data_IF_551602913407
#
_entry.id   IF_551602913407
#
_cell.length_a   1.000
_cell.length_b   1.000
_cell.length_c   1.000
_cell.angle_alpha   90.00
_cell.angle_beta   90.00
_cell.angle_gamma   90.00
#
_symmetry.space_group_name_H-M   'P 1'
#
loop_
_entity.id
_entity.type
_entity.pdbx_description
1 polymer ?
#
# COMPACT_ATOMS: atom_id res chain seq x y z
N UNK A 1 -26.15 19.52 11.01
CA UNK A 1 -25.03 19.90 10.90
C UNK A 1 -24.11 20.61 10.52
N UNK A 2 -23.50 21.74 11.44
CA UNK A 2 -22.77 23.18 10.32
C UNK A 2 -21.64 22.50 9.90
N UNK A 3 -21.58 21.97 8.60
CA UNK A 3 -19.99 21.73 8.06
C UNK A 3 -18.97 22.78 8.84
N UNK A 4 -17.95 22.75 9.21
CA UNK A 4 -16.66 23.32 9.95
C UNK A 4 -16.05 23.97 8.81
N UNK A 5 -16.05 25.18 8.93
CA UNK A 5 -15.08 25.84 7.82
C UNK A 5 -13.97 25.60 7.62
N UNK A 6 -12.75 24.45 8.37
CA UNK A 6 -12.13 23.65 7.73
C UNK A 6 -12.17 22.86 6.96
N UNK A 7 -13.56 22.11 6.69
CA UNK A 7 -13.50 21.03 5.86
C UNK A 7 -14.15 21.98 4.63
N UNK A 8 -14.67 23.00 4.84
CA UNK A 8 -15.07 23.93 3.37
C UNK A 8 -13.56 24.40 2.66
N UNK A 9 -12.14 24.77 3.67
CA UNK A 9 -11.37 25.50 2.94
C UNK A 9 -10.92 23.99 2.48
N UNK A 10 -11.04 22.70 2.91
CA UNK A 10 -9.95 21.95 2.13
C UNK A 10 -10.91 21.25 1.15
N UNK A 11 -12.40 21.11 1.12
CA UNK A 11 -12.86 20.87 -0.21
C UNK A 11 -12.55 21.95 -1.62
N UNK A 12 -12.40 23.33 -1.02
CA UNK A 12 -11.87 24.32 -2.16
C UNK A 12 -10.84 23.78 -2.78
N UNK A 13 -9.68 23.72 -1.36
CA UNK A 13 -8.35 23.11 -1.77
C UNK A 13 -8.27 22.23 -2.97
N UNK A 14 -9.05 21.05 -2.85
CA UNK A 14 -9.37 19.90 -3.35
C UNK A 14 -9.56 20.02 -4.91
N UNK A 15 -10.64 21.75 -5.07
CA UNK A 15 -11.21 21.45 -6.11
C UNK A 15 -10.16 22.44 -7.07
N UNK A 16 -9.44 23.35 -6.33
CA UNK A 16 -8.40 24.52 -6.87
C UNK A 16 -7.61 23.19 -7.90
N UNK A 17 -7.13 21.78 -6.59
CA UNK A 17 -5.91 21.57 -6.86
C UNK A 17 -6.60 20.33 -8.14
N UNK A 18 -7.50 19.64 -8.23
CA UNK A 18 -8.02 19.50 -9.77
C UNK A 18 -8.49 19.94 -10.39
N UNK A 19 -9.07 21.19 -10.75
CA UNK A 19 -8.70 21.96 -11.87
C UNK A 19 -7.06 22.13 -12.60
N UNK A 20 -5.86 22.71 -11.90
CA UNK A 20 -4.64 22.93 -12.10
C UNK A 20 -4.43 21.56 -12.42
N UNK A 21 -4.73 20.29 -11.90
CA UNK A 21 -4.35 18.68 -12.47
C UNK A 21 -4.91 18.99 -14.11
N UNK A 22 -6.14 19.12 -14.10
CA UNK A 22 -7.02 19.11 -15.14
C UNK A 22 -6.74 19.59 -16.30
N UNK A 23 -6.26 21.36 -16.39
CA UNK A 23 -5.45 21.64 -17.11
C UNK A 23 -4.40 21.59 -17.67
N UNK A 24 -2.89 21.06 -16.64
CA UNK A 24 -2.16 20.28 -16.85
C UNK A 24 -2.44 19.40 -17.70
N UNK A 25 -3.19 18.51 -17.76
CA UNK A 25 -3.61 17.18 -18.44
C UNK A 25 -4.21 17.47 -20.15
N UNK A 26 -4.94 18.78 -20.22
CA UNK A 26 -5.68 19.02 -21.28
C UNK A 26 -4.24 20.22 -22.02
N UNK A 27 -3.47 20.36 -21.42
CA UNK A 27 -2.36 21.20 -22.40
C UNK A 27 -1.01 20.42 -22.25
N UNK A 28 -1.04 19.15 -22.19
CA UNK A 28 -0.16 18.06 -22.21
C UNK A 28 1.47 18.72 -21.74
N UNK A 29 0.97 19.41 -21.01
CA UNK A 29 2.12 20.61 -20.19
C UNK A 29 2.68 19.73 -18.89
N UNK A 30 3.77 18.15 -19.77
CA UNK A 30 3.99 17.41 -18.66
C UNK A 30 4.93 17.99 -17.88
N UNK A 31 5.28 19.27 -18.00
CA UNK A 31 6.29 20.02 -16.77
C UNK A 31 5.51 20.57 -15.63
N UNK A 32 4.21 20.52 -15.81
CA UNK A 32 3.19 21.37 -14.65
C UNK A 32 2.50 19.71 -13.93
N UNK A 33 2.54 18.83 -14.22
CA UNK A 33 2.62 17.80 -12.96
C UNK A 33 3.43 17.91 -12.25
N UNK A 34 4.92 18.39 -12.27
CA UNK A 34 5.71 18.69 -11.27
C UNK A 34 5.45 19.80 -10.21
N UNK A 35 4.60 20.78 -10.69
CA UNK A 35 4.17 21.45 -9.66
C UNK A 35 2.86 21.20 -8.86
N UNK A 36 1.64 20.66 -9.52
CA UNK A 36 0.47 19.96 -9.62
C UNK A 36 1.08 18.75 -8.23
N UNK A 37 1.43 17.75 -8.40
CA UNK A 37 2.20 16.92 -7.61
C UNK A 37 2.80 17.19 -6.42
N UNK A 38 3.66 17.70 -6.17
CA UNK A 38 4.08 17.91 -4.55
C UNK A 38 3.39 19.26 -3.89
N UNK A 39 2.14 19.95 -4.62
CA UNK A 39 1.33 20.76 -3.91
C UNK A 39 -0.20 19.94 -3.60
N UNK A 40 -0.39 18.75 -4.46
CA UNK A 40 -0.93 17.65 -3.56
C UNK A 40 -0.66 17.11 -2.48
N UNK A 41 0.49 17.03 -2.65
CA UNK A 41 0.97 15.91 -1.50
C UNK A 41 1.11 16.89 -0.61
N UNK A 42 1.74 18.05 -0.37
CA UNK A 42 2.12 19.00 0.29
C UNK A 42 0.57 19.81 0.99
N UNK A 43 -0.31 19.45 0.03
CA UNK A 43 -1.65 20.03 0.96
C UNK A 43 -2.19 18.94 1.51
N UNK A 44 -1.33 17.79 1.23
CA UNK A 44 -2.56 15.94 1.49
C UNK A 44 -1.47 16.30 3.34
N UNK A 45 -0.33 16.67 3.13
CA UNK A 45 0.23 16.51 4.78
C UNK A 45 -0.19 18.15 5.35
N UNK A 46 -0.18 18.69 4.62
CA UNK A 46 -0.69 20.11 5.85
C UNK A 46 -1.96 20.04 6.28
N UNK A 47 -2.83 19.02 5.41
CA UNK A 47 -4.38 19.17 6.14
C UNK A 47 -4.56 18.15 6.98
N UNK A 48 -3.75 16.93 7.24
CA UNK A 48 -4.07 15.87 7.72
C UNK A 48 -3.64 16.62 9.33
N UNK A 49 -3.36 17.51 9.87
CA UNK A 49 -2.95 18.39 10.87
C UNK A 49 -4.12 19.00 11.97
N UNK A 50 -4.48 19.10 13.20
CA UNK A 50 -5.58 19.54 13.78
C UNK A 50 -4.77 20.95 14.16
N UNK A 51 -4.60 21.84 13.54
CA UNK A 51 -3.77 23.01 14.23
C UNK A 51 -2.73 23.42 14.68
N UNK A 52 -2.63 24.97 15.12
CA UNK A 52 -1.28 25.67 15.61
C UNK A 52 -0.02 26.07 14.00
N UNK A 53 0.36 26.57 14.27
CA UNK A 53 1.79 27.02 13.31
C UNK A 53 1.18 26.66 11.68
N UNK A 54 -0.04 27.24 10.69
CA UNK A 54 -0.46 27.09 10.12
C UNK A 54 0.81 27.39 8.69
N UNK A 55 1.25 28.26 8.79
CA UNK A 55 2.19 28.85 8.02
C UNK A 55 3.68 27.90 7.80
N UNK A 56 4.40 27.43 8.87
CA UNK A 56 5.36 26.90 9.02
C UNK A 56 5.09 25.59 8.50
N UNK A 57 4.29 24.65 8.85
CA UNK A 57 3.34 23.54 8.60
C UNK A 57 2.98 23.40 7.07
N UNK A 58 2.51 24.29 6.16
CA UNK A 58 2.45 24.90 5.05
C UNK A 58 3.35 24.47 4.30
N UNK A 59 4.42 25.27 5.01
CA UNK A 59 5.61 25.51 3.78
C UNK A 59 6.89 24.35 4.24
N UNK A 60 6.83 23.73 5.63
CA UNK A 60 7.48 22.10 5.53
C UNK A 60 6.28 21.61 5.00
N UNK A 61 5.55 20.88 5.03
CA UNK A 61 4.53 20.14 3.96
C UNK A 61 4.83 20.19 2.35
N UNK A 62 4.90 21.79 2.09
CA UNK A 62 5.32 21.89 0.47
C UNK A 62 6.43 21.66 0.15
N UNK A 63 7.46 21.67 1.00
CA UNK A 63 8.83 21.31 0.90
C UNK A 63 8.90 19.87 0.67
N UNK A 64 8.52 19.19 2.22
CA UNK A 64 8.58 17.56 1.97
C UNK A 64 8.13 17.27 0.77
N UNK A 65 6.97 17.49 0.06
CA UNK A 65 6.29 17.32 -1.23
C UNK A 65 6.80 17.16 -2.24
N UNK A 66 7.74 18.56 -2.39
CA UNK A 66 8.69 18.63 -3.16
C UNK A 66 9.87 17.96 -3.50
N UNK A 67 10.50 17.52 -2.43
CA UNK A 67 11.52 16.80 -2.08
C UNK A 67 11.18 15.09 -2.36
N UNK A 68 9.25 14.65 -2.06
CA UNK A 68 9.36 13.86 -2.59
C UNK A 68 8.79 13.70 -3.93
N UNK A 69 8.34 14.59 -4.55
CA UNK A 69 8.28 14.72 -6.21
C UNK A 69 9.68 14.53 -7.17
N UNK A 70 10.71 15.22 -6.67
CA UNK A 70 11.91 14.54 -7.29
C UNK A 70 12.03 13.06 -8.31
N UNK A 71 11.80 12.09 -7.48
CA UNK A 71 12.11 10.97 -7.91
C UNK A 71 10.97 10.94 -9.37
N UNK A 72 10.05 11.57 -9.22
CA UNK A 72 8.82 12.20 -10.71
C UNK A 72 9.31 12.37 -11.69
N UNK A 73 10.87 13.28 -11.50
CA UNK A 73 10.69 13.88 -12.33
C UNK A 73 11.41 13.97 -14.13
N UNK A 74 11.74 12.37 -14.34
CA UNK A 74 12.61 12.32 -15.90
C UNK A 74 11.70 11.46 -16.52
N UNK A 75 11.54 11.18 -17.77
CA UNK A 75 10.50 10.59 -19.33
C UNK A 75 10.45 9.03 -18.52
N UNK A 76 9.28 8.98 -18.99
CA UNK A 76 8.08 7.80 -19.15
C UNK A 76 9.02 6.82 -19.84
N UNK A 77 10.12 6.69 -20.87
CA UNK A 77 10.94 5.88 -21.44
C UNK A 77 11.90 5.01 -20.43
N UNK A 78 12.01 5.50 -18.63
CA UNK A 78 13.14 4.78 -18.38
C UNK A 78 12.36 3.39 -17.94
N UNK A 79 12.60 2.29 -17.79
CA UNK A 79 12.05 1.13 -18.12
C UNK A 79 11.71 0.63 -16.44
N UNK A 80 10.94 1.04 -15.99
CA UNK A 80 10.92 1.42 -13.99
C UNK A 80 10.34 0.07 -13.55
N UNK A 81 11.39 -1.09 -12.98
CA UNK A 81 11.31 -2.25 -13.03
C UNK A 81 10.59 -2.38 -11.59
N UNK A 82 10.16 -0.99 -10.98
CA UNK A 82 9.47 -1.16 -9.48
C UNK A 82 8.18 0.06 -9.97
N UNK A 83 7.42 -0.97 -9.35
CA UNK A 83 6.12 -0.11 -9.76
C UNK A 83 5.83 1.23 -8.64
N UNK A 84 5.72 2.36 -9.58
CA UNK A 84 6.15 3.60 -8.86
C UNK A 84 4.52 3.96 -7.69
N UNK A 85 3.73 3.39 -8.71
CA UNK A 85 2.40 3.98 -7.48
C UNK A 85 2.39 3.30 -6.33
N UNK A 86 3.01 1.54 -6.35
CA UNK A 86 3.21 1.20 -4.90
C UNK A 86 4.18 1.69 -3.72
N UNK A 87 5.16 1.82 -4.22
CA UNK A 87 6.53 1.99 -3.27
C UNK A 87 6.37 3.81 -3.04
N UNK A 88 5.81 4.78 -4.03
CA UNK A 88 5.63 6.03 -3.78
C UNK A 88 4.40 6.42 -2.76
N UNK A 89 3.48 5.62 -2.79
CA UNK A 89 2.30 5.48 -1.98
C UNK A 89 3.31 5.33 -0.25
N UNK A 90 3.93 4.12 -0.38
CA UNK A 90 4.54 3.88 0.80
C UNK A 90 5.48 4.91 1.11
N UNK A 91 6.32 5.28 0.50
CA UNK A 91 7.49 6.80 0.77
C UNK A 91 6.32 7.77 1.54
N UNK A 92 5.42 8.36 0.87
CA UNK A 92 4.09 9.31 1.06
C UNK A 92 4.20 8.81 2.45
N UNK A 93 3.51 8.10 2.69
CA UNK A 93 2.99 7.43 3.69
C UNK A 93 3.65 7.45 4.99
N UNK A 94 5.10 6.84 4.75
CA UNK A 94 5.94 6.56 6.07
C UNK A 94 6.66 7.98 5.64
N UNK A 95 6.67 9.15 5.29
CA UNK A 95 7.33 10.17 5.05
C UNK A 95 6.19 11.37 5.91
N UNK A 96 5.06 10.83 5.47
CA UNK A 96 4.12 11.68 6.36
C UNK A 96 3.93 11.33 7.70
N UNK A 97 3.81 10.18 8.38
CA UNK A 97 4.14 9.83 9.50
C UNK A 97 5.55 10.50 10.23
N UNK A 98 6.43 10.48 9.76
CA UNK A 98 7.75 11.03 10.80
C UNK A 98 7.02 12.60 10.28
N UNK A 99 6.59 13.01 9.62
CA UNK A 99 6.34 14.43 9.61
C UNK A 99 5.29 15.30 10.48
N UNK A 100 4.48 14.07 10.71
CA UNK A 100 3.28 14.12 11.67
C UNK A 100 3.42 14.01 12.78
N UNK A 101 4.83 13.08 13.29
CA UNK A 101 5.54 13.22 14.80
C UNK A 101 6.27 14.40 14.91
N UNK A 102 6.97 14.83 14.07
CA UNK A 102 7.82 15.97 14.43
C UNK A 102 7.00 17.50 14.58
N UNK A 103 5.78 17.61 14.01
CA UNK A 103 5.19 18.46 14.28
C UNK A 103 4.48 18.55 15.78
N UNK A 104 3.67 17.54 15.80
CA UNK A 104 3.63 16.60 16.66
C UNK A 104 3.99 16.72 18.16
N UNK A 105 5.61 17.16 17.92
CA UNK A 105 6.48 16.82 18.86
C UNK A 105 6.84 18.20 19.23
N UNK A 106 6.12 19.19 18.79
CA UNK A 106 6.64 21.07 18.87
C UNK A 106 7.92 21.42 17.85
N UNK A 107 8.11 20.66 16.70
CA UNK A 107 9.46 20.61 15.88
C UNK A 107 10.58 20.15 15.92
N UNK A 108 10.50 18.99 16.90
CA UNK A 108 11.52 18.50 17.11
C UNK A 108 11.89 17.09 17.20
N UNK A 109 12.98 16.25 16.92
CA UNK A 109 13.03 14.92 16.09
C UNK A 109 13.39 14.29 17.30
N UNK A 110 13.59 14.50 18.52
CA UNK A 110 13.29 13.60 19.87
C UNK A 110 11.83 13.55 19.82
N UNK A 111 11.29 12.09 19.14
CA UNK A 111 10.05 12.49 19.59
C UNK A 111 9.48 10.79 19.60
N UNK A 112 8.44 10.75 20.81
CA UNK A 112 8.10 9.24 21.03
C UNK A 112 7.79 8.53 19.82
N UNK A 113 8.01 7.36 20.02
CA UNK A 113 7.46 6.16 19.16
C UNK A 113 5.53 6.35 19.10
N UNK A 114 5.28 6.34 19.75
CA UNK A 114 3.80 6.73 20.04
C UNK A 114 3.55 7.73 19.11
N UNK A 115 3.99 8.58 18.72
CA UNK A 115 3.74 9.68 17.80
C UNK A 115 3.70 8.95 16.33
N UNK A 116 4.22 8.15 16.28
CA UNK A 116 4.75 7.52 14.87
C UNK A 116 3.48 6.92 14.58
N UNK A 117 3.19 6.12 15.77
CA UNK A 117 2.59 5.00 15.43
C UNK A 117 0.94 5.39 15.49
N UNK A 118 0.75 6.52 16.27
CA UNK A 118 -0.64 6.89 16.10
C UNK A 118 -1.10 8.31 14.62
N UNK A 119 0.29 8.34 14.06
CA UNK A 119 0.38 9.18 12.66
C UNK A 119 0.01 8.07 11.62
N UNK A 120 0.85 6.64 11.60
CA UNK A 120 0.21 5.47 11.30
C UNK A 120 -1.37 5.33 10.72
N UNK A 121 -1.66 4.87 12.09
CA UNK A 121 -3.31 4.71 12.55
C UNK A 121 -4.27 5.47 11.75
N UNK A 122 -4.23 6.90 12.21
CA UNK A 122 -4.81 7.76 11.81
C UNK A 122 -4.84 8.21 10.31
N UNK A 123 -3.57 7.98 10.16
CA UNK A 123 -3.18 8.32 8.35
C UNK A 123 -3.84 7.66 7.50
N UNK A 124 -4.21 6.05 8.19
CA UNK A 124 -4.57 4.66 7.43
C UNK A 124 -5.68 5.00 7.24
N UNK A 125 -6.23 5.44 8.87
CA UNK A 125 -8.24 5.74 8.29
C UNK A 125 -8.39 6.52 7.37
N UNK A 126 -7.80 7.75 7.33
CA UNK A 126 -8.38 9.01 7.01
C UNK A 126 -8.30 8.24 5.18
N UNK A 127 -7.06 7.66 4.67
CA UNK A 127 -7.00 7.24 3.68
C UNK A 127 -8.22 5.69 3.41
N UNK A 128 -8.15 5.44 4.24
CA UNK A 128 -9.21 4.50 3.81
C UNK A 128 -10.52 5.29 3.01
N UNK A 129 -11.02 6.23 4.30
CA UNK A 129 -12.28 6.79 4.17
C UNK A 129 -12.23 7.98 2.61
N UNK A 130 -10.83 8.43 2.20
CA UNK A 130 -10.61 9.18 1.28
C UNK A 130 -10.28 8.06 0.10
N UNK A 131 -10.25 6.99 0.03
CA UNK A 131 -10.24 6.12 -1.00
C UNK A 131 -11.73 5.58 -1.46
N UNK A 132 -12.45 5.42 -0.13
CA UNK A 132 -14.00 4.71 -0.44
C UNK A 132 -14.67 6.28 -1.07
N UNK A 133 -14.14 7.36 -0.50
CA UNK A 133 -14.97 8.85 -1.36
C UNK A 133 -14.58 8.86 -2.65
N UNK A 134 -13.25 8.46 -3.36
CA UNK A 134 -12.57 8.52 -4.32
C UNK A 134 -13.19 7.28 -5.39
N UNK A 135 -13.54 6.13 -4.67
CA UNK A 135 -14.26 4.89 -5.66
C UNK A 135 -15.64 5.05 -5.70
N UNK A 136 -16.32 5.83 -4.62
CA UNK A 136 -17.91 6.40 -5.07
C UNK A 136 -17.65 7.11 -6.26
N UNK A 137 -16.70 8.19 -6.44
CA UNK A 137 -16.66 9.30 -7.68
C UNK A 137 -16.43 7.94 -9.28
N UNK A 138 -16.13 7.21 -9.00
CA UNK A 138 -16.76 6.29 -10.55
C UNK A 138 -18.24 6.02 -10.48
N UNK A 139 -18.83 5.89 -9.31
CA UNK A 139 -20.04 5.68 -9.49
C UNK A 139 -21.26 6.67 -9.78
N UNK A 140 -20.46 7.70 -8.97
CA UNK A 140 -21.14 9.06 -9.44
C UNK A 140 -21.29 9.54 -11.07
N UNK A 141 -20.11 9.37 -11.86
CA UNK A 141 -20.00 9.50 -13.10
C UNK A 141 -20.72 8.77 -14.06
N UNK A 142 -20.15 7.41 -13.26
CA UNK A 142 -21.40 6.87 -13.94
C UNK A 142 -23.05 7.01 -14.21
N UNK A 143 -23.31 7.23 -13.00
CA UNK A 143 -24.81 7.67 -12.62
C UNK A 143 -25.29 8.75 -13.64
N UNK A 144 -24.41 9.70 -13.02
CA UNK A 144 -24.90 11.01 -14.32
C UNK A 144 -24.71 11.01 -15.50
N UNK A 145 -23.91 10.29 -15.75
CA UNK A 145 -23.68 9.45 -17.12
C UNK A 145 -25.42 8.75 -17.77
N UNK A 146 -25.65 8.08 -17.47
CA UNK A 146 -26.84 7.05 -17.59
C UNK A 146 -28.13 7.98 -17.41
N UNK A 147 -28.00 9.71 -16.47
CA UNK A 147 -29.12 10.02 -16.77
C UNK A 147 -29.20 10.78 -17.61
N UNK A 148 -27.84 11.41 -18.06
CA UNK A 148 -28.02 12.10 -19.45
C UNK A 148 -28.57 11.20 -20.72
N UNK A 149 -28.08 10.17 -20.89
CA UNK A 149 -28.05 9.15 -21.70
C UNK A 149 -30.24 8.87 -21.83
N UNK A 150 -30.67 9.12 -20.45
CA UNK A 150 -32.03 8.69 -20.39
C UNK A 150 -32.65 10.33 -20.99
N UNK A 151 -31.56 11.33 -21.01
CA UNK A 151 -32.93 12.14 -21.45
C UNK A 151 -31.90 12.75 -23.41
N UNK A 152 -31.85 11.34 -23.81
CA UNK A 152 -31.44 11.46 -25.39
C UNK A 152 -30.26 12.28 -25.78
N UNK A 153 -29.38 12.79 -24.59
CA UNK A 153 -27.90 13.17 -25.22
C UNK A 153 -26.77 12.19 -25.42
N UNK A 154 -26.74 11.32 -25.99
CA UNK A 154 -25.83 10.07 -25.93
C UNK A 154 -24.37 10.74 -26.44
N UNK A 155 -24.01 12.36 -26.97
CA UNK A 155 -22.65 12.70 -27.18
C UNK A 155 -22.79 13.16 -25.59
N UNK A 156 -23.52 13.87 -24.52
CA UNK A 156 -22.97 14.18 -23.25
C UNK A 156 -22.74 12.66 -22.40
N UNK A 157 -23.34 11.88 -22.81
CA UNK A 157 -22.93 10.47 -22.22
C UNK A 157 -21.58 10.17 -22.78
N UNK A 158 -21.26 9.81 -23.97
CA UNK A 158 -19.96 9.37 -23.98
C UNK A 158 -18.79 10.29 -23.98
N UNK A 159 -18.96 11.72 -23.45
CA UNK A 159 -18.35 12.67 -23.49
C UNK A 159 -18.13 12.67 -21.41
N UNK A 160 -19.20 12.24 -21.19
CA UNK A 160 -18.39 11.49 -19.41
C UNK A 160 -18.04 10.88 -19.33
N UNK A 161 -18.63 9.27 -19.80
CA UNK A 161 -18.78 8.41 -19.12
C UNK A 161 -16.95 7.82 -19.83
N UNK A 162 -16.85 8.41 -20.62
CA UNK A 162 -15.32 7.94 -21.69
C UNK A 162 -14.41 8.63 -21.58
N UNK A 163 -14.08 10.12 -20.58
CA UNK A 163 -13.30 11.72 -19.93
C UNK A 163 -12.90 10.47 -19.13
N UNK A 164 -11.41 10.40 -19.15
CA UNK A 164 -10.34 10.54 -18.10
C UNK A 164 -10.15 11.60 -17.42
N UNK A 165 -10.34 12.87 -18.26
CA UNK A 165 -10.08 14.15 -17.27
C UNK A 165 -11.31 14.49 -16.20
N UNK A 166 -12.33 13.94 -16.45
CA UNK A 166 -13.62 14.54 -15.99
C UNK A 166 -13.66 13.76 -14.31
N UNK A 167 -13.70 12.00 -15.05
CA UNK A 167 -13.07 10.96 -13.99
C UNK A 167 -12.13 11.56 -13.02
N UNK A 168 -11.22 11.58 -13.62
CA UNK A 168 -9.86 12.24 -12.58
C UNK A 168 -10.28 13.57 -11.90
N UNK A 169 -10.87 14.48 -12.24
CA UNK A 169 -10.92 15.85 -11.57
C UNK A 169 -12.38 14.93 -10.10
N UNK A 170 -13.14 14.19 -10.99
CA UNK A 170 -14.06 13.70 -9.47
C UNK A 170 -13.55 13.13 -8.57
N UNK A 171 -12.75 11.88 -8.76
CA UNK A 171 -11.43 11.37 -8.18
C UNK A 171 -10.92 12.40 -7.03
N UNK A 172 -10.32 13.03 -7.35
CA UNK A 172 -9.16 13.85 -6.59
C UNK A 172 -10.18 14.78 -5.65
N UNK A 173 -11.24 15.75 -6.35
CA UNK A 173 -12.15 16.52 -5.35
C UNK A 173 -13.14 15.30 -4.16
N UNK A 174 -13.43 14.25 -4.60
CA UNK A 174 -13.98 13.35 -3.57
C UNK A 174 -12.89 12.81 -2.96
N UNK A 175 -12.12 12.18 -2.92
CA UNK A 175 -10.85 11.81 -2.22
C UNK A 175 -10.31 13.48 -1.25
N UNK A 176 -9.90 14.54 -1.61
CA UNK A 176 -9.70 15.43 -0.56
C UNK A 176 -11.31 15.84 0.23
N UNK A 177 -12.52 15.47 -0.26
CA UNK A 177 -13.56 15.76 0.51
C UNK A 177 -14.01 14.55 2.00
N UNK A 178 -13.25 13.15 1.18
CA UNK A 178 -12.86 12.01 2.17
C UNK A 178 -12.15 12.23 3.17
N UNK A 179 -10.56 13.06 2.59
CA UNK A 179 -9.90 13.45 3.82
C UNK A 179 -10.23 14.60 4.81
N UNK A 180 -11.28 15.47 4.61
CA UNK A 180 -11.82 16.50 5.21
C UNK A 180 -12.85 16.05 6.21
N UNK A 181 -13.43 15.37 5.47
CA UNK A 181 -14.58 14.63 6.66
C UNK A 181 -13.54 13.77 7.41
N UNK A 182 -13.08 12.47 7.23
CA UNK A 182 -12.01 12.36 8.26
C UNK A 182 -11.00 12.69 9.45
N UNK A 183 -10.58 13.87 8.44
CA UNK A 183 -10.41 14.69 9.58
C UNK A 183 -10.96 15.32 10.74
N UNK A 184 -12.37 15.81 10.57
CA UNK A 184 -13.25 16.44 11.26
C UNK A 184 -13.77 15.54 11.79
N UNK A 185 -13.67 13.72 11.83
CA UNK A 185 -14.35 13.18 12.62
C UNK A 185 -13.13 12.47 13.45
N UNK A 186 -11.90 13.08 13.48
CA UNK A 186 -10.42 12.26 14.22
C UNK A 186 -10.49 11.71 15.37
N UNK A 187 -11.28 12.54 16.49
CA UNK A 187 -11.89 11.43 17.55
C UNK A 187 -12.43 10.55 17.61
N UNK A 188 -13.41 10.30 16.73
CA UNK A 188 -14.27 9.22 16.48
C UNK A 188 -13.68 8.26 15.94
N UNK A 189 -12.43 8.75 14.68
CA UNK A 189 -11.44 7.68 14.15
C UNK A 189 -10.33 6.91 15.25
N UNK A 190 -10.40 8.13 16.49
CA UNK A 190 -9.63 7.07 17.48
C UNK A 190 -10.20 6.63 18.43
N UNK A 191 -11.33 6.59 18.52
CA UNK A 191 -12.43 5.23 18.95
C UNK A 191 -12.34 4.38 18.30
N UNK A 192 -12.44 4.45 17.07
CA UNK A 192 -12.04 3.25 15.91
C UNK A 192 -11.14 2.22 16.19
N UNK A 193 -10.30 3.31 16.17
CA UNK A 193 -8.28 2.67 16.07
C UNK A 193 -8.75 2.37 17.76
N UNK A 194 -8.68 2.58 18.53
CA UNK A 194 -8.71 1.71 19.93
C UNK A 194 -9.30 0.47 19.94
N UNK A 195 -11.02 0.63 19.44
CA UNK A 195 -11.52 -0.72 19.27
C UNK A 195 -10.67 -1.71 18.21
N UNK A 196 -10.33 -1.44 17.24
CA UNK A 196 -9.45 -2.47 16.49
C UNK A 196 -8.29 -2.74 16.98
N UNK A 197 -7.22 -1.99 17.59
CA UNK A 197 -6.24 -2.11 18.56
C UNK A 197 -6.64 -3.31 19.62
N UNK A 198 -7.39 -3.24 20.46
CA UNK A 198 -8.25 -4.13 21.40
C UNK A 198 -8.51 -5.42 20.79
N UNK A 199 -9.15 -5.48 19.26
CA UNK A 199 -9.31 -6.63 18.82
C UNK A 199 -8.61 -7.20 18.17
N UNK A 200 -7.31 -6.57 18.10
CA UNK A 200 -6.20 -6.99 16.91
C UNK A 200 -5.72 -7.90 18.66
N UNK A 201 -5.53 -7.32 19.82
CA UNK A 201 -4.45 -7.71 20.72
C UNK A 201 -5.28 -9.11 21.18
N UNK A 202 -6.38 -9.46 21.17
CA UNK A 202 -7.47 -10.54 21.59
C UNK A 202 -6.98 -11.34 20.47
N UNK A 203 -7.05 -11.06 19.33
CA UNK A 203 -6.87 -12.03 17.94
C UNK A 203 -4.95 -12.44 17.69
N UNK A 204 -4.13 -11.83 18.90
CA UNK A 204 -2.86 -12.44 18.69
C UNK A 204 -2.66 -13.46 18.50
N UNK A 205 -3.07 -14.02 20.00
CA UNK A 205 -2.84 -15.67 20.05
C UNK A 205 -3.24 -16.49 19.06
N UNK A 206 -4.46 -16.00 18.41
CA UNK A 206 -4.81 -17.22 17.41
C UNK A 206 -4.28 -17.33 16.03
N UNK A 207 -3.11 -15.62 15.94
CA UNK A 207 -3.06 -15.43 14.72
C UNK A 207 -1.15 -16.24 15.20
N UNK A 208 -1.10 -16.50 16.52
CA UNK A 208 0.09 -17.48 16.93
C UNK A 208 0.11 -18.37 16.69
N UNK A 209 -0.89 -19.10 17.29
CA UNK A 209 -1.53 -20.53 17.08
C UNK A 209 -1.60 -21.00 15.24
N UNK A 210 -2.35 -19.96 14.23
CA UNK A 210 -2.34 -20.39 13.04
C UNK A 210 -0.68 -20.56 12.08
N UNK A 211 0.32 -19.58 12.72
CA UNK A 211 1.63 -19.02 12.14
C UNK A 211 1.91 -20.79 12.54
N UNK A 212 2.12 -20.95 13.63
CA UNK A 212 2.74 -22.28 14.18
C UNK A 212 2.08 -23.50 13.15
N UNK A 213 0.69 -23.41 13.60
CA UNK A 213 0.15 -24.68 12.82
C UNK A 213 0.65 -24.80 11.12
N UNK A 214 0.61 -23.56 10.27
CA UNK A 214 0.81 -23.42 9.13
C UNK A 214 1.94 -23.61 8.83
N UNK A 215 3.32 -23.63 9.27
CA UNK A 215 4.59 -23.57 9.97
C UNK A 215 4.99 -25.29 9.59
N UNK A 216 4.08 -25.79 10.49
CA UNK A 216 4.16 -27.63 11.21
C UNK A 216 3.97 -28.34 9.66
N UNK A 217 2.41 -27.98 9.02
CA UNK A 217 2.30 -28.14 7.65
C UNK A 217 2.97 -27.84 6.29
N UNK A 218 3.73 -27.00 6.68
CA UNK A 218 5.12 -26.62 5.89
C UNK A 218 5.92 -27.60 5.60
N UNK A 219 6.29 -27.93 7.37
CA UNK A 219 7.73 -29.04 7.53
C UNK A 219 7.32 -30.31 7.09
N UNK A 220 5.80 -30.62 6.91
CA UNK A 220 5.33 -32.03 6.40
C UNK A 220 4.77 -31.86 4.93
N UNK A 221 5.12 -31.15 4.21
CA UNK A 221 4.95 -31.07 2.78
C UNK A 221 6.01 -30.61 1.83
N UNK A 222 5.83 -31.97 1.23
CA UNK A 222 6.85 -32.39 -0.33
C UNK A 222 6.81 -31.70 -0.93
N UNK A 223 6.28 -30.98 -1.31
CA UNK A 223 5.97 -30.53 -3.17
C UNK A 223 5.08 -28.76 -3.46
N UNK A 224 5.36 -28.20 -2.42
CA UNK A 224 5.18 -26.62 -3.00
C UNK A 224 5.73 -26.12 -3.34
N UNK A 225 5.56 -24.66 -4.56
CA UNK A 225 6.26 -24.46 -5.41
C UNK A 225 6.90 -23.31 -4.63
N UNK A 226 7.99 -22.96 -4.74
CA UNK A 226 8.93 -21.86 -3.79
C UNK A 226 8.26 -20.68 -3.59
N UNK A 227 6.93 -19.90 -4.54
CA UNK A 227 6.50 -18.84 -4.81
C UNK A 227 5.26 -18.98 -3.99
N UNK A 228 4.82 -20.00 -3.64
CA UNK A 228 4.10 -20.79 -2.66
C UNK A 228 4.22 -20.07 -1.66
N UNK A 229 5.44 -21.00 -0.67
CA UNK A 229 6.06 -20.67 0.23
C UNK A 229 6.67 -19.11 0.63
N UNK A 230 7.14 -18.41 -0.11
CA UNK A 230 7.82 -17.11 0.08
C UNK A 230 6.18 -16.31 -0.16
N UNK A 231 5.47 -16.69 -0.73
CA UNK A 231 4.51 -15.61 -0.53
C UNK A 231 3.48 -16.04 0.82
N UNK A 232 3.19 -17.35 0.96
CA UNK A 232 2.19 -17.25 2.28
C UNK A 232 3.13 -16.85 3.62
N UNK A 233 4.37 -17.22 3.41
CA UNK A 233 5.66 -16.58 4.61
C UNK A 233 5.19 -15.27 4.96
N UNK A 234 5.86 -14.58 3.89
CA UNK A 234 5.57 -12.90 3.97
C UNK A 234 4.46 -12.32 4.17
N UNK A 235 3.17 -12.85 3.69
CA UNK A 235 1.92 -12.36 4.25
C UNK A 235 2.21 -12.67 5.47
N UNK A 236 2.36 -14.46 6.08
CA UNK A 236 1.81 -14.24 7.71
C UNK A 236 2.92 -13.43 8.33
N UNK A 237 4.32 -13.11 7.86
CA UNK A 237 5.27 -11.86 8.21
C UNK A 237 4.61 -10.84 9.21
N UNK A 238 4.44 -9.94 7.38
CA UNK A 238 3.73 -9.02 7.69
C UNK A 238 2.60 -8.48 8.89
N UNK A 239 1.58 -9.73 8.71
CA UNK A 239 0.58 -9.89 9.83
C UNK A 239 1.01 -9.46 11.02
N UNK A 240 2.14 -10.75 11.39
CA UNK A 240 2.47 -11.25 12.47
C UNK A 240 3.39 -10.04 13.24
N UNK A 241 4.02 -8.96 12.43
CA UNK A 241 4.70 -7.86 12.95
C UNK A 241 3.61 -6.77 13.27
N UNK A 242 2.64 -6.20 12.41
CA UNK A 242 1.70 -5.64 12.46
C UNK A 242 0.98 -5.90 13.97
N UNK A 243 0.77 -7.13 14.07
CA UNK A 243 0.05 -7.31 15.53
C UNK A 243 0.72 -7.38 16.22
N UNK A 244 2.30 -8.11 16.19
CA UNK A 244 3.29 -7.75 17.27
C UNK A 244 3.60 -6.23 17.71
N UNK A 245 3.73 -5.36 16.91
CA UNK A 245 4.25 -3.74 16.82
C UNK A 245 2.91 -3.18 17.73
N UNK A 246 1.30 -3.65 17.09
CA UNK A 246 0.59 -2.92 18.00
C UNK A 246 0.88 -3.67 19.79
N UNK A 247 0.63 -4.97 20.02
CA UNK A 247 1.31 -5.62 21.35
C UNK A 247 2.00 -4.73 22.56
N UNK A 248 3.33 -4.48 21.71
CA UNK A 248 4.24 -3.63 22.62
C UNK A 248 3.58 -2.15 22.45
N UNK A 249 3.00 -1.49 21.50
CA UNK A 249 2.77 0.54 21.93
C UNK A 249 1.61 0.54 22.35
N UNK A 250 -0.16 -0.52 22.03
CA UNK A 250 -1.04 -0.37 22.92
C UNK A 250 -1.13 -1.01 24.43
N UNK A 251 -0.10 -1.36 24.91
CA UNK A 251 -0.07 -2.21 26.16
C UNK A 251 -0.49 -1.00 27.37
N UNK A 252 -1.55 -0.68 27.42
CA UNK A 252 -1.44 -0.80 28.89
C UNK A 252 -1.91 -2.02 29.58
N UNK A 253 -1.20 -1.83 30.80
CA UNK A 253 -0.95 -2.70 31.98
C UNK A 253 -1.78 -3.88 32.00
N UNK A 254 -3.29 -4.07 31.67
CA UNK A 254 -3.94 -5.30 31.50
C UNK A 254 -3.85 -6.51 31.34
N UNK A 255 -3.16 -6.36 30.16
CA UNK A 255 -2.55 -7.35 29.57
C UNK A 255 -1.12 -7.92 29.60
N UNK A 256 0.01 -7.49 30.15
CA UNK A 256 1.39 -7.07 30.24
C UNK A 256 1.25 -8.41 31.28
N UNK A 257 0.47 -8.69 31.68
CA UNK A 257 0.32 -9.76 33.08
C UNK A 257 -0.30 -11.20 33.27
N UNK A 258 0.52 -11.32 32.26
CA UNK A 258 0.30 -13.35 31.81
C UNK A 258 1.66 -14.05 31.22
N UNK A 259 2.36 -14.01 32.55
CA UNK A 259 3.44 -14.69 32.18
C UNK A 259 3.30 -15.94 30.99
N UNK A 260 2.67 -16.36 30.80
CA UNK A 260 2.92 -17.87 29.86
C UNK A 260 2.67 -17.03 28.56
N UNK A 261 1.57 -16.01 28.29
CA UNK A 261 1.54 -15.47 27.25
C UNK A 261 3.20 -14.44 26.72
N UNK A 262 3.29 -14.14 27.33
CA UNK A 262 5.13 -13.50 27.52
C UNK A 262 6.15 -14.54 26.88
N UNK A 263 5.83 -15.79 27.52
CA UNK A 263 7.19 -16.79 27.18
C UNK A 263 6.41 -17.14 25.48
N UNK A 264 5.13 -17.46 24.96
CA UNK A 264 4.66 -17.75 24.08
C UNK A 264 5.25 -16.52 22.80
N UNK A 265 5.28 -15.30 23.17
CA UNK A 265 5.77 -14.38 22.35
C UNK A 265 7.14 -14.26 21.99
N UNK A 266 7.76 -14.65 22.72
CA UNK A 266 9.39 -14.53 23.02
C UNK A 266 9.52 -16.25 22.23
N UNK A 267 9.42 -16.88 22.25
CA UNK A 267 9.38 -18.25 21.28
C UNK A 267 8.51 -17.88 19.74
N UNK A 268 7.99 -17.35 19.39
CA UNK A 268 7.10 -16.83 18.11
C UNK A 268 7.66 -15.45 17.33
N UNK A 269 8.44 -14.82 18.45
CA UNK A 269 9.19 -13.71 17.54
C UNK A 269 10.85 -14.47 17.42
N UNK A 270 10.93 -15.37 17.59
CA UNK A 270 12.62 -16.30 16.89
C UNK A 270 12.02 -17.32 15.56
N UNK A 271 10.35 -17.58 15.93
CA UNK A 271 9.89 -18.16 14.76
C UNK A 271 9.92 -17.57 13.62
N UNK A 272 9.31 -16.22 13.69
CA UNK A 272 9.22 -15.67 12.50
C UNK A 272 10.43 -15.30 11.89
N UNK A 273 11.65 -14.94 12.70
CA UNK A 273 12.90 -15.13 12.04
C UNK A 273 13.33 -16.21 10.94
N UNK A 274 12.99 -17.24 11.70
CA UNK A 274 13.52 -18.52 10.92
C UNK A 274 12.69 -18.47 9.68
N UNK A 275 11.12 -18.46 9.37
CA UNK A 275 10.12 -18.05 8.87
C UNK A 275 10.90 -17.30 7.72
N UNK A 276 11.46 -16.07 7.91
CA UNK A 276 12.07 -15.13 6.93
C UNK A 276 13.32 -15.50 6.48
N UNK A 277 13.85 -16.36 7.28
CA UNK A 277 15.40 -17.14 6.55
C UNK A 277 15.25 -18.08 5.36
N UNK A 278 14.17 -18.96 5.70
CA UNK A 278 13.21 -19.84 5.17
C UNK A 278 12.95 -19.36 3.53
N UNK A 279 12.23 -18.29 3.79
CA UNK A 279 11.99 -17.38 2.71
C UNK A 279 12.88 -17.30 1.79
N UNK A 280 13.72 -16.40 2.62
CA UNK A 280 14.78 -16.00 1.66
C UNK A 280 15.94 -17.00 1.16
N UNK A 281 15.62 -18.06 2.04
CA UNK A 281 16.61 -19.00 1.50
C UNK A 281 15.79 -19.56 0.04
N UNK A 282 14.44 -19.82 -0.05
CA UNK A 282 13.58 -20.59 -1.57
C UNK A 282 13.35 -19.71 -2.02
N UNK A 283 13.77 -17.97 -1.91
CA UNK A 283 13.59 -16.80 -3.01
C UNK A 283 14.86 -16.51 -3.52
N UNK A 284 16.15 -16.40 -2.68
CA UNK A 284 17.16 -16.91 -3.44
C UNK A 284 17.66 -18.22 -4.09
N UNK A 285 17.06 -19.04 -3.53
CA UNK A 285 17.66 -20.76 -3.96
C UNK A 285 16.37 -20.50 -5.57
N UNK A 286 15.56 -19.78 -5.93
CA UNK A 286 14.82 -21.16 -6.70
C UNK A 286 13.98 -19.76 -7.37
N UNK A 287 13.88 -18.43 -7.32
CA UNK A 287 13.41 -17.59 -8.02
C UNK A 287 14.19 -16.62 -8.52
N UNK A 288 13.65 -15.76 -9.47
CA UNK A 288 13.93 -14.15 -10.07
C UNK A 288 13.42 -13.44 -9.66
N UNK A 289 14.21 -12.74 -9.13
CA UNK A 289 13.86 -11.37 -8.01
C UNK A 289 14.31 -10.39 -8.60
N UNK A 290 13.48 -9.53 -8.65
CA UNK A 290 13.91 -7.65 -8.68
C UNK A 290 14.04 -7.04 -8.08
N UNK A 291 14.94 -6.05 -7.67
CA UNK A 291 15.46 -5.53 -7.12
C UNK A 291 14.33 -4.66 -6.07
N UNK A 292 12.76 -4.60 -6.49
CA UNK A 292 12.14 -4.04 -5.72
C UNK A 292 11.74 -5.47 -4.68
N UNK A 293 12.02 -6.63 -4.93
CA UNK A 293 11.48 -7.72 -4.21
C UNK A 293 12.69 -7.92 -2.78
N UNK A 294 13.80 -7.53 -3.77
CA UNK A 294 15.31 -7.41 -2.80
C UNK A 294 15.37 -6.29 -1.77
N UNK A 295 14.23 -5.46 -1.80
CA UNK A 295 13.95 -4.85 -0.49
C UNK A 295 13.16 -5.04 0.34
N UNK A 296 12.12 -5.14 -0.44
CA UNK A 296 11.05 -6.20 1.04
C UNK A 296 11.30 -7.26 2.00
N UNK A 297 12.57 -8.01 0.68
CA UNK A 297 13.04 -9.22 1.83
C UNK A 297 14.00 -8.89 2.49
N UNK A 298 14.75 -7.66 2.15
CA UNK A 298 15.67 -6.91 3.25
C UNK A 298 14.75 -6.21 4.35
N UNK A 299 13.89 -5.98 3.97
CA UNK A 299 13.14 -5.28 5.23
C UNK A 299 12.54 -6.56 6.07
N UNK A 300 11.83 -7.53 6.06
CA UNK A 300 11.15 -8.50 6.41
C UNK A 300 12.53 -9.10 7.47
N UNK A 301 13.85 -9.16 6.84
CA UNK A 301 14.68 -9.53 7.51
C UNK A 301 15.37 -8.86 8.49
N UNK A 302 15.75 -7.39 8.41
CA UNK A 302 15.87 -6.37 9.72
C UNK A 302 14.84 -6.18 10.28
N UNK A 303 13.85 -6.42 10.07
CA UNK A 303 12.41 -6.48 11.28
C UNK A 303 12.52 -7.74 12.09
N UNK A 304 13.00 -8.94 10.95
CA UNK A 304 12.78 -10.41 11.80
C UNK A 304 13.94 -10.18 12.75
N UNK A 305 15.41 -9.91 12.45
CA UNK A 305 16.16 -9.27 13.39
C UNK A 305 15.83 -8.97 14.61
N UNK A 306 15.37 -7.68 14.67
CA UNK A 306 15.05 -6.80 15.49
C UNK A 306 13.51 -7.30 16.79
N UNK A 307 12.84 -7.63 16.21
CA UNK A 307 12.31 -8.53 16.65
C UNK A 307 12.28 -9.63 17.46
N UNK A 308 13.41 -10.53 16.58
CA UNK A 308 14.10 -11.89 17.81
C UNK A 308 15.03 -11.72 18.36
N UNK A 309 15.48 -10.35 17.78
CA UNK A 309 16.61 -10.10 19.12
C UNK A 309 15.91 -9.49 20.69
N UNK A 310 14.64 -8.69 20.27
CA UNK A 310 13.92 -8.28 21.63
C UNK A 310 13.61 -9.18 22.28
N UNK A 311 13.24 -10.66 21.64
CA UNK A 311 12.77 -12.01 22.74
C UNK A 311 13.94 -12.06 23.93
N UNK A 312 15.01 -11.58 23.98
CA UNK A 312 16.12 -12.11 25.37
C UNK A 312 15.98 -11.35 26.32
N UNK A 313 14.95 -10.31 26.08
CA UNK A 313 15.00 -9.18 27.31
C UNK A 313 13.72 -9.04 27.96
N UNK A 314 13.72 -8.28 29.49
CA UNK A 314 12.18 -8.02 29.58
C UNK A 314 11.32 -7.34 28.46
N UNK A 315 9.89 -7.29 29.12
CA UNK A 315 9.17 -6.90 27.94
C UNK A 315 9.12 -4.70 27.87
N UNK A 316 9.89 -3.91 28.97
CA UNK A 316 9.72 -2.82 28.97
C UNK A 316 11.39 -2.75 27.81
N UNK A 317 12.20 -3.51 27.85
CA UNK A 317 13.62 -3.54 27.28
C UNK A 317 13.46 -3.38 25.84
N UNK A 318 12.74 -4.60 25.55
CA UNK A 318 12.06 -5.30 24.41
C UNK A 318 11.24 -4.43 23.86
N UNK A 319 9.96 -3.75 24.17
CA UNK A 319 9.92 -2.98 23.94
C UNK A 319 10.83 -1.25 23.16
N UNK A 320 11.50 -1.15 24.00
CA UNK A 320 12.30 0.20 23.66
C UNK A 320 13.21 -0.59 22.06
N UNK A 321 13.66 -1.55 22.24
CA UNK A 321 14.24 -2.24 21.18
C UNK A 321 13.77 -2.51 20.01
N UNK A 322 12.04 -2.51 19.82
CA UNK A 322 11.27 -2.74 19.03
C UNK A 322 11.03 -1.37 18.94
N UNK A 323 10.76 -0.59 19.68
CA UNK A 323 10.69 1.45 19.28
C UNK A 323 11.77 1.84 18.41
N UNK A 324 12.65 1.69 18.82
CA UNK A 324 14.01 2.38 18.06
C UNK A 324 14.48 1.61 16.97
N UNK A 325 14.27 0.43 16.80
CA UNK A 325 14.87 -0.36 15.79
C UNK A 325 13.58 0.07 14.52
N UNK A 326 12.24 -0.06 14.76
CA UNK A 326 11.14 0.09 14.10
C UNK A 326 11.19 1.44 13.34
N UNK A 327 11.76 2.65 14.02
CA UNK A 327 12.11 4.08 13.95
C UNK A 327 13.25 4.11 12.94
N UNK A 328 14.57 3.14 13.19
CA UNK A 328 15.88 3.88 12.54
C UNK A 328 15.34 2.70 11.08
N UNK A 329 14.62 1.57 11.44
CA UNK A 329 14.26 0.97 9.92
C UNK A 329 13.62 2.06 9.32
N UNK A 330 12.69 2.37 9.84
CA UNK A 330 11.67 2.84 8.41
C UNK A 330 12.48 4.19 8.07
N UNK A 331 13.23 4.95 8.73
CA UNK A 331 14.45 6.06 8.00
C UNK A 331 15.41 5.03 7.00
N UNK A 332 15.75 4.28 7.18
CA UNK A 332 16.76 3.67 6.01
C UNK A 332 16.08 3.06 5.23
N UNK A 333 14.42 2.77 5.70
CA UNK A 333 13.84 2.31 4.27
C UNK A 333 13.45 3.36 3.67
N UNK A 334 12.86 4.49 4.26
CA UNK A 334 12.59 5.52 3.60
C UNK A 334 13.45 6.09 2.36
N UNK A 335 15.10 6.33 2.27
CA UNK A 335 15.86 6.68 2.04
C UNK A 335 15.90 5.51 1.17
N UNK A 336 16.40 4.17 1.29
CA UNK A 336 16.37 3.03 0.05
C UNK A 336 15.76 3.12 -0.91
N UNK A 337 14.06 3.04 -0.36
CA UNK A 337 12.94 3.43 -1.55
C UNK A 337 13.05 4.47 -1.90
N UNK A 338 13.42 5.85 -1.85
CA UNK A 338 13.63 7.15 -2.34
C UNK A 338 14.45 7.20 -3.40
N UNK A 339 16.12 6.34 -3.03
CA UNK A 339 16.83 6.24 -3.67
C UNK A 339 16.52 5.35 -5.27
N UNK A 340 16.01 4.08 -4.48
CA UNK A 340 15.09 3.24 -5.81
C UNK A 340 14.30 3.93 -6.86
N UNK A 341 13.62 4.76 -6.43
CA UNK A 341 12.51 5.73 -7.16
C UNK A 341 13.50 6.57 -7.92
N UNK A 342 14.73 6.76 -7.81
CA UNK A 342 15.32 8.06 -8.34
C UNK A 342 15.47 7.26 -9.83
N UNK A 343 15.16 8.56 -10.54
CA UNK A 343 15.56 7.99 -12.33
C UNK A 343 16.67 8.14 -12.74
N UNK A 344 17.53 8.58 -12.33
CA UNK A 344 19.12 8.04 -12.55
C UNK A 344 19.87 7.51 -11.82
N UNK A 345 19.15 6.87 -11.88
CA UNK A 345 19.32 4.80 -10.86
C UNK A 345 18.72 3.73 -11.64
N UNK A 346 19.05 3.69 -12.64
CA UNK A 346 17.89 2.53 -13.42
C UNK A 346 18.92 1.01 -12.96
N UNK A 347 18.13 0.83 -11.52
CA UNK A 347 18.83 -0.51 -11.11
C UNK A 347 18.02 -1.40 -11.79
N UNK A 348 18.59 -1.95 -13.21
CA UNK A 348 18.34 -2.91 -13.37
C UNK A 348 19.10 -4.12 -12.92
N UNK A 349 18.68 -4.64 -11.84
CA UNK A 349 19.01 -5.32 -10.93
C UNK A 349 18.08 -6.66 -11.08
N UNK A 350 18.50 -7.94 -11.58
CA UNK A 350 17.72 -9.00 -11.01
C UNK A 350 18.51 -10.28 -10.94
N UNK A 351 18.16 -10.74 -9.48
CA UNK A 351 18.99 -12.43 -9.25
C UNK A 351 18.11 -13.10 -9.91
N UNK A 352 18.87 -14.12 -10.13
CA UNK A 352 18.54 -15.00 -11.14
C UNK A 352 17.69 -15.02 -12.29
N UNK A 353 18.59 -14.49 -13.18
CA UNK A 353 17.12 -14.19 -14.23
C UNK A 353 17.31 -15.64 -15.20
N UNK A 354 16.29 -15.57 -15.42
CA UNK A 354 15.74 -17.11 -15.66
C UNK A 354 15.00 -18.16 -14.70
N UNK A 355 14.94 -17.83 -13.86
CA UNK A 355 13.80 -18.67 -12.87
C UNK A 355 12.44 -17.78 -12.91
N UNK A 356 11.01 -18.42 -12.31
CA UNK A 356 10.26 -17.95 -12.26
C UNK A 356 10.19 -16.65 -11.43
N UNK A 357 9.43 -15.60 -11.82
CA UNK A 357 9.66 -14.40 -10.92
C UNK A 357 8.85 -14.46 -9.89
N UNK A 358 9.20 -13.85 -8.38
CA UNK A 358 8.93 -14.10 -7.60
C UNK A 358 7.29 -13.46 -7.49
N UNK A 359 6.15 -14.11 -7.80
CA UNK A 359 4.49 -13.28 -7.64
C UNK A 359 3.74 -13.53 -6.05
N UNK A 360 3.44 -12.17 -5.51
CA UNK A 360 3.15 -12.11 -4.44
C UNK A 360 1.33 -12.82 -4.87
N UNK A 361 1.05 -12.57 -5.99
CA UNK A 361 -0.19 -12.79 -6.45
C UNK A 361 -0.49 -14.21 -6.86
N UNK A 362 0.47 -15.02 -7.19
CA UNK A 362 0.02 -16.10 -7.68
C UNK A 362 -0.45 -17.17 -6.82
N UNK A 363 -0.02 -17.09 -5.32
CA UNK A 363 -0.38 -17.96 -3.98
C UNK A 363 -2.34 -17.37 -4.11
N UNK A 364 -2.46 -16.39 -4.99
CA UNK A 364 -3.99 -16.49 -5.09
C UNK A 364 -4.95 -17.41 -6.26
N UNK A 365 -4.39 -17.07 -7.00
CA UNK A 365 -4.66 -17.80 -8.36
C UNK A 365 -4.62 -19.81 -7.80
N UNK A 366 -3.39 -19.97 -7.12
CA UNK A 366 -3.17 -21.16 -6.96
C UNK A 366 -5.09 -21.60 -5.99
N UNK A 367 -5.06 -20.78 -5.34
CA UNK A 367 -6.25 -20.83 -3.86
C UNK A 367 -7.33 -20.96 -5.21
N UNK A 368 -7.53 -20.49 -6.24
CA UNK A 368 -8.64 -19.92 -7.20
C UNK A 368 -8.95 -21.72 -7.90
N UNK A 369 -7.26 -21.92 -8.47
CA UNK A 369 -7.52 -23.22 -9.04
C UNK A 369 -7.98 -24.33 -8.00
N UNK A 370 -7.79 -24.36 -7.21
CA UNK A 370 -8.35 -25.51 -6.52
C UNK A 370 -9.99 -25.17 -5.86
N UNK A 371 -10.37 -24.40 -6.27
CA UNK A 371 -11.45 -23.68 -5.54
C UNK A 371 -12.75 -24.27 -6.78
N UNK A 372 -11.83 -24.60 -7.88
CA UNK A 372 -12.62 -24.55 -9.37
C UNK A 372 -12.30 -25.66 -9.87
N UNK A 373 -13.59 -27.00 -10.11
CA UNK A 373 -12.89 -28.37 -10.93
C UNK A 373 -12.36 -27.77 -12.08
N UNK A 374 -11.52 -28.54 -12.45
CA UNK A 374 -10.91 -27.96 -13.94
C UNK A 374 -12.50 -27.91 -15.10
N UNK A 375 -12.30 -26.96 -15.38
CA UNK A 375 -13.34 -26.68 -16.77
C UNK A 375 -12.49 -27.49 -18.21
N UNK A 376 -12.54 -28.92 -18.05
CA UNK A 376 -12.51 -29.99 -19.11
C UNK A 376 -12.79 -28.79 -20.08
N UNK A 377 -11.41 -28.73 -21.08
CA UNK A 377 -11.42 -28.36 -22.02
C UNK A 377 -12.73 -29.24 -23.19
N UNK A 378 -13.96 -28.46 -23.73
CA UNK A 378 -14.25 -29.40 -24.59
C UNK A 378 -13.37 -29.86 -25.91
N UNK A 379 -13.34 -31.19 -25.71
CA UNK A 379 -13.03 -32.37 -26.77
C UNK A 379 -13.57 -31.95 -28.01
N UNK A 380 -12.48 -30.92 -28.37
CA UNK A 380 -12.42 -31.05 -30.24
C UNK A 380 -11.97 -32.16 -30.35
N UNK A 381 -13.29 -33.34 -30.87
CA UNK A 381 -13.23 -34.56 -31.47
C UNK A 381 -14.92 -34.76 -31.99
N UNK A 382 -15.77 -34.20 -32.77
CA UNK A 382 -16.14 -34.91 -33.75
C UNK A 382 -17.39 -33.78 -34.47
N UNK A 383 -17.02 -33.84 -35.88
CA UNK A 383 -17.73 -33.91 -36.69
C UNK A 383 -17.33 -32.63 -38.04
N UNK A 384 -16.97 -33.60 -39.16
CA UNK A 384 -16.81 -33.37 -41.00
C UNK A 384 -15.87 -32.60 -41.21
N UNK A 385 -14.47 -33.29 -41.07
CA UNK A 385 -13.92 -33.36 -42.74
C UNK A 385 -14.82 -34.00 -43.63
N UNK A 386 -15.42 -32.74 -44.39
CA UNK A 386 -15.41 -32.77 -46.08
C UNK A 386 -17.33 -32.30 -46.41
N UNK A 387 -16.37 -30.84 -47.22
CA UNK A 387 -16.99 -30.64 -48.37
C UNK A 387 -16.82 -29.02 -48.46
N UNK A 388 -15.63 -28.41 -48.51
CA UNK A 388 -15.23 -27.34 -49.44
C UNK A 388 -14.54 -27.56 -50.48
N UNK A 389 -15.02 -28.40 -51.24
CA UNK A 389 -14.56 -28.29 -52.31
C UNK A 389 -15.04 -27.57 -53.47
N UNK A 390 -14.11 -26.40 -54.35
CA UNK A 390 -14.86 -25.88 -55.83
C UNK A 390 -15.57 -24.83 -55.36
N UNK A 391 -15.29 -23.64 -55.25
CA UNK A 391 -15.69 -22.36 -56.40
C UNK A 391 -14.36 -21.40 -55.60
N UNK A 392 -13.57 -20.95 -56.74
CA UNK A 392 -12.31 -20.41 -56.72
C UNK A 392 -11.32 -20.40 -57.64
N UNK A 393 -12.17 -21.17 -59.09
CA UNK A 393 -11.74 -21.28 -60.14
C UNK A 393 -12.32 -20.58 -61.29
N UNK A 394 -12.48 -19.36 -61.51
CA UNK A 394 -13.48 -18.99 -62.80
C UNK A 394 -13.38 -17.35 -62.67
N UNK A 395 -12.09 -16.80 -62.41
CA UNK A 395 -11.91 -14.90 -62.75
C UNK A 395 -10.27 -14.52 -62.86
N UNK A 396 -9.49 -16.09 -64.12
CA UNK A 396 -8.92 -15.40 -65.17
C UNK A 396 -8.68 -16.09 -66.19
N UNK A 397 -9.37 -15.49 -67.42
CA UNK A 397 -8.99 -15.69 -68.62
C UNK A 397 -10.01 -15.33 -69.66
N UNK A 398 -10.32 -14.16 -69.77
CA UNK A 398 -10.57 -13.68 -71.01
C UNK A 398 -10.67 -12.12 -71.00
#
# INVERSE_FOLDING_TARGET
>A
MQADKKTWVVALIGVIVALIYVADAMLELESFIFVVFPVLVGLLFALSYDGKNNLQLLASSIFVALVLSVPFRVDGNATRQINPGIFYSILVYMVHCFHYAYHHNGSQWSFKYSLLFEAAWNTFFVLIIATLFMLASFQFVYYISLLLNSIENPLLFMILDQSRVIATLFMIILFFIGVAIAQSAIDELKGFRTVLLKSMNYCLPFLVFSVIVYFIFFWFSNNQSANVIVTAFLILIAISFLFLNLYYQDGKEEYRGMDWLTVILQAYKVLLLVMILIACYYAFGNLSLAFHQIIYLTIALFLGWVYAYSSFFSDEKAQQIIEDGNKGLAIVFIVAIYIALLPYSPVNFTVNKGKTPLSLWDGAEFILKFRLPPIEKPVDNAFGENAVSNQNASLSAN
#
